data_IF_284057067862
#
_entry.id   IF_284057067862
#
_cell.length_a   1.000
_cell.length_b   1.000
_cell.length_c   1.000
_cell.angle_alpha   90.00
_cell.angle_beta   90.00
_cell.angle_gamma   90.00
#
_symmetry.space_group_name_H-M   'P 1'
#
loop_
_entity.id
_entity.type
_entity.pdbx_description
1 polymer ?
#
# COMPACT_ATOMS: atom_id res chain seq x y z
N UNK A 1 11.85 -5.49 -35.43
CA UNK A 1 11.23 -5.09 -34.59
C UNK A 1 9.53 -5.16 -34.78
N UNK A 2 8.73 -5.52 -34.45
CA UNK A 2 7.43 -5.01 -34.77
C UNK A 2 6.87 -4.07 -33.59
N UNK A 3 6.09 -2.99 -34.42
CA UNK A 3 5.41 -1.98 -33.14
C UNK A 3 4.82 -2.43 -32.22
N UNK A 4 5.10 -1.94 -30.98
CA UNK A 4 4.28 -2.37 -30.13
C UNK A 4 2.90 -1.47 -29.99
N UNK A 5 1.67 -2.09 -30.00
CA UNK A 5 0.51 -1.68 -30.53
C UNK A 5 -0.01 -0.47 -28.74
N UNK A 6 0.39 -1.59 -27.80
CA UNK A 6 0.19 -0.49 -26.54
C UNK A 6 0.31 0.73 -26.19
N UNK A 7 -0.68 1.59 -25.95
CA UNK A 7 -0.33 3.36 -25.68
C UNK A 7 1.11 2.84 -24.45
N UNK A 8 1.99 3.92 -24.34
CA UNK A 8 2.99 3.70 -23.30
C UNK A 8 2.68 3.97 -22.01
N UNK A 9 1.31 4.79 -21.65
CA UNK A 9 0.83 4.65 -20.09
C UNK A 9 -0.02 3.16 -19.77
N UNK A 10 -0.32 2.68 -20.14
CA UNK A 10 -0.77 1.05 -20.36
C UNK A 10 0.35 -0.13 -20.15
N UNK A 11 1.76 0.40 -20.21
CA UNK A 11 2.46 -0.64 -20.32
C UNK A 11 3.49 -1.00 -18.67
N UNK A 12 3.34 -2.15 -18.55
CA UNK A 12 3.61 -2.55 -17.04
C UNK A 12 5.13 -1.73 -16.32
N UNK A 13 5.68 -1.85 -17.17
CA UNK A 13 7.02 -0.94 -16.99
C UNK A 13 6.80 0.42 -16.71
N UNK A 14 6.08 1.27 -17.62
CA UNK A 14 5.73 2.95 -17.07
C UNK A 14 4.65 2.61 -15.75
N UNK A 15 3.15 2.11 -15.45
CA UNK A 15 2.93 1.76 -14.54
C UNK A 15 3.75 1.80 -13.46
N UNK A 16 4.25 0.80 -12.95
CA UNK A 16 5.99 0.65 -12.41
C UNK A 16 6.15 1.86 -11.94
N UNK A 17 6.96 2.39 -13.15
CA UNK A 17 7.20 3.82 -12.88
C UNK A 17 6.43 4.86 -12.73
N UNK A 18 5.12 5.12 -12.93
CA UNK A 18 4.60 6.20 -12.35
C UNK A 18 4.53 5.60 -10.93
N UNK A 19 3.94 4.61 -10.02
CA UNK A 19 4.06 4.08 -9.12
C UNK A 19 5.11 4.82 -8.06
N UNK A 20 6.53 4.66 -8.75
CA UNK A 20 7.76 5.05 -7.83
C UNK A 20 7.49 6.04 -7.74
N UNK A 21 7.15 7.51 -8.79
CA UNK A 21 7.19 8.33 -9.08
C UNK A 21 6.28 8.90 -8.07
N UNK A 22 5.26 8.72 -7.58
CA UNK A 22 4.18 9.23 -7.00
C UNK A 22 4.47 9.36 -5.80
N UNK A 23 4.27 10.62 -4.99
CA UNK A 23 4.41 10.97 -3.58
C UNK A 23 4.17 9.90 -2.66
N UNK A 24 2.76 9.15 -2.16
CA UNK A 24 2.12 8.30 -1.58
C UNK A 24 2.70 6.84 -2.14
N UNK A 25 3.42 6.17 -3.11
CA UNK A 25 3.42 5.16 -3.55
C UNK A 25 5.15 4.73 -3.27
N UNK A 26 5.65 6.03 -3.21
CA UNK A 26 7.43 5.84 -3.20
C UNK A 26 7.57 5.42 -1.69
N UNK A 27 7.07 5.93 -0.63
CA UNK A 27 7.60 5.62 1.05
C UNK A 27 8.22 4.61 1.08
N UNK A 28 7.54 2.95 0.68
CA UNK A 28 8.29 2.07 0.74
C UNK A 28 9.55 1.63 -0.40
N UNK A 29 10.27 2.35 -1.03
CA UNK A 29 11.27 2.26 -1.94
C UNK A 29 12.64 3.14 -1.51
N UNK A 30 12.82 4.08 -0.86
CA UNK A 30 14.00 4.42 -0.29
C UNK A 30 14.26 3.85 0.83
N UNK A 31 13.32 3.85 1.88
CA UNK A 31 13.93 2.78 3.08
C UNK A 31 12.58 2.03 3.77
N UNK A 32 12.77 1.03 4.87
CA UNK A 32 11.73 0.96 5.60
C UNK A 32 11.47 2.27 6.60
N UNK A 33 12.68 2.83 6.85
CA UNK A 33 12.49 4.24 8.14
C UNK A 33 11.22 5.33 7.55
N UNK A 34 11.71 4.86 6.38
CA UNK A 34 11.09 6.58 5.59
C UNK A 34 9.32 6.13 5.30
N UNK A 35 9.21 4.36 4.99
CA UNK A 35 7.50 4.28 4.95
C UNK A 35 7.07 4.26 7.05
N UNK A 36 8.23 4.02 7.53
CA UNK A 36 7.74 4.31 9.09
C UNK A 36 7.09 5.29 9.46
N UNK A 37 7.88 6.52 9.38
CA UNK A 37 7.68 7.89 9.51
C UNK A 37 5.93 8.65 8.71
N UNK A 38 6.14 8.09 7.42
CA UNK A 38 5.08 8.46 6.47
C UNK A 38 3.41 7.50 7.48
N UNK A 39 3.92 6.48 7.66
CA UNK A 39 2.99 6.08 8.57
C UNK A 39 2.49 6.68 10.09
N UNK A 40 3.39 7.00 10.58
CA UNK A 40 3.59 7.88 12.07
C UNK A 40 2.86 9.03 11.70
N UNK A 41 3.22 9.58 10.74
CA UNK A 41 2.53 10.95 10.18
C UNK A 41 1.27 10.49 10.51
N UNK A 42 0.72 9.58 9.31
CA UNK A 42 -0.84 9.28 9.13
C UNK A 42 -1.18 9.30 10.48
N UNK A 43 -0.74 8.19 11.29
CA UNK A 43 -1.17 7.72 12.47
C UNK A 43 -1.51 9.15 13.68
N UNK A 44 -0.68 9.97 13.98
CA UNK A 44 -0.67 11.21 14.56
C UNK A 44 -1.71 12.43 14.03
N UNK A 45 -2.06 12.38 12.79
CA UNK A 45 -3.17 12.83 11.82
C UNK A 45 -4.27 12.31 12.60
N UNK A 46 -4.70 11.12 12.52
CA UNK A 46 -6.10 10.58 13.06
C UNK A 46 -5.85 10.58 14.75
N UNK A 47 -5.31 10.72 15.41
CA UNK A 47 -4.96 10.37 16.83
C UNK A 47 -5.93 11.42 17.67
N UNK A 48 -6.15 12.68 17.09
CA UNK A 48 -7.23 13.99 17.67
C UNK A 48 -8.07 13.76 17.59
N UNK A 49 -8.61 13.06 16.06
CA UNK A 49 -10.09 12.43 15.49
C UNK A 49 -10.96 11.32 16.35
N UNK A 50 -10.20 10.33 16.91
CA UNK A 50 -9.75 9.11 17.06
C UNK A 50 -9.97 9.64 18.81
N UNK A 51 -9.02 10.73 19.69
CA UNK A 51 -9.51 11.12 21.02
C UNK A 51 -10.87 11.66 21.16
N UNK A 52 -11.36 12.27 20.42
CA UNK A 52 -12.67 13.24 20.21
C UNK A 52 -13.81 12.09 20.01
N UNK A 53 -13.73 11.17 19.38
CA UNK A 53 -14.87 10.22 19.47
C UNK A 53 -14.63 9.27 20.23
N UNK A 54 -13.35 9.05 21.32
CA UNK A 54 -13.40 8.60 22.53
C UNK A 54 -13.74 9.09 23.60
N UNK A 55 -13.76 10.52 23.50
CA UNK A 55 -14.45 11.60 24.67
C UNK A 55 -15.79 11.55 25.04
N UNK A 56 -16.73 10.74 23.40
CA UNK A 56 -18.03 10.42 23.35
C UNK A 56 -18.55 9.70 24.78
N UNK A 57 -17.45 8.63 24.66
CA UNK A 57 -17.82 7.58 25.92
C UNK A 57 -18.04 8.05 26.88
N UNK A 58 -19.41 7.47 27.93
CA UNK A 58 -19.48 7.67 29.00
C UNK A 58 -18.66 6.73 30.07
N UNK A 59 -18.16 5.89 29.65
CA UNK A 59 -17.13 4.59 30.55
C UNK A 59 -15.93 4.78 30.44
N UNK A 60 -15.37 5.72 29.35
CA UNK A 60 -14.11 6.04 29.28
C UNK A 60 -14.00 7.16 29.63
N UNK A 61 -14.43 8.24 30.36
CA UNK A 61 -15.09 9.56 31.14
C UNK A 61 -14.01 9.48 31.99
N UNK A 62 -14.07 8.45 33.26
CA UNK A 62 -13.72 8.40 34.41
C UNK A 62 -12.15 7.79 34.57
N UNK A 63 -11.37 7.46 33.32
CA UNK A 63 -10.49 6.82 33.28
C UNK A 63 -9.56 7.54 31.79
N UNK A 64 -8.80 8.75 32.20
CA UNK A 64 -8.18 9.76 30.76
C UNK A 64 -7.23 8.65 30.52
N UNK A 65 -6.82 7.82 31.17
CA UNK A 65 -5.42 7.17 30.35
C UNK A 65 -6.00 6.13 29.57
N UNK A 66 -7.06 5.43 29.96
CA UNK A 66 -7.70 4.36 29.54
C UNK A 66 -8.43 5.12 27.89
N UNK A 67 -8.70 6.38 27.97
CA UNK A 67 -9.13 7.02 26.62
C UNK A 67 -7.92 7.23 25.94
N UNK A 68 -7.09 7.59 26.15
CA UNK A 68 -5.81 7.77 25.30
C UNK A 68 -5.09 6.87 24.50
N UNK A 69 -5.59 5.85 25.30
CA UNK A 69 -5.11 4.29 25.00
C UNK A 69 -6.13 3.54 23.72
N UNK A 70 -7.04 3.88 24.34
CA UNK A 70 -8.14 3.42 23.11
C UNK A 70 -8.18 4.23 21.70
N UNK A 71 -8.02 5.78 22.18
CA UNK A 71 -7.86 6.40 20.91
C UNK A 71 -6.67 6.34 20.16
N UNK A 72 -5.35 6.00 20.62
CA UNK A 72 -4.01 5.30 20.02
C UNK A 72 -4.07 3.80 19.21
N UNK A 73 -5.21 3.37 20.00
CA UNK A 73 -5.34 2.17 19.03
C UNK A 73 -6.21 1.99 17.83
N UNK A 74 -7.13 2.93 18.05
CA UNK A 74 -8.24 3.43 17.00
C UNK A 74 -7.34 3.98 16.09
N UNK A 75 -6.68 4.66 16.15
CA UNK A 75 -5.88 5.55 15.49
C UNK A 75 -4.97 4.55 14.36
N UNK A 76 -4.51 3.83 14.84
CA UNK A 76 -4.23 2.55 13.99
C UNK A 76 -4.76 2.29 12.51
N UNK A 77 -5.80 2.04 12.82
CA UNK A 77 -6.79 2.05 11.79
C UNK A 77 -6.49 2.84 10.33
N UNK A 78 -5.83 4.10 10.17
CA UNK A 78 -5.26 4.76 9.24
C UNK A 78 -4.47 4.16 8.69
N UNK A 79 -2.77 3.95 9.48
CA UNK A 79 -1.90 3.57 8.84
C UNK A 79 -2.28 2.00 8.20
N UNK A 80 -3.36 0.82 8.61
CA UNK A 80 -3.51 0.09 8.33
C UNK A 80 -4.05 -0.20 6.76
N UNK A 81 -5.54 1.17 6.57
CA UNK A 81 -6.24 1.30 5.29
C UNK A 81 -4.79 1.71 4.36
N UNK A 82 -3.98 2.43 5.05
CA UNK A 82 -2.83 3.31 3.63
C UNK A 82 -2.21 2.10 3.10
N UNK A 83 -1.36 1.39 3.98
CA UNK A 83 -0.79 0.16 4.05
C UNK A 83 -1.44 -1.06 3.07
N UNK A 84 -3.08 -1.35 3.36
CA UNK A 84 -3.52 -2.19 2.20
C UNK A 84 -3.54 -1.56 1.15
N UNK A 85 -3.75 0.04 0.89
CA UNK A 85 -3.81 0.47 -0.51
C UNK A 85 -2.55 0.45 -1.10
N UNK A 86 -1.44 0.40 -0.80
CA UNK A 86 -0.56 0.44 -1.39
C UNK A 86 0.29 -0.87 -1.77
N UNK A 87 -0.23 -1.94 -0.57
CA UNK A 87 -0.44 -3.59 -1.06
C UNK A 87 -0.63 -3.82 -2.53
N UNK A 88 -2.34 -3.44 -2.37
CA UNK A 88 -2.92 -3.45 -3.95
C UNK A 88 -2.52 -3.09 -5.12
N UNK A 89 -1.96 -1.76 -4.95
CA UNK A 89 -1.25 -1.28 -5.76
C UNK A 89 -0.03 -1.61 -6.21
N UNK A 90 0.97 -2.25 -5.45
CA UNK A 90 2.54 -3.08 -5.98
C UNK A 90 1.90 -4.16 -6.53
N UNK A 91 1.07 -5.01 -5.58
CA UNK A 91 0.51 -6.45 -6.14
C UNK A 91 -0.55 -6.17 -7.75
N UNK A 92 -0.90 -5.11 -8.04
CA UNK A 92 -1.14 -5.05 -9.51
C UNK A 92 0.09 -5.25 -10.40
N UNK A 93 0.41 -4.31 -9.95
CA UNK A 93 1.40 -3.81 -11.26
C UNK A 93 2.83 -4.96 -11.06
N UNK A 94 3.36 -5.69 -10.01
CA UNK A 94 3.64 -7.56 -9.99
C UNK A 94 3.38 -7.75 -11.05
N UNK A 95 1.84 -8.24 -10.46
CA UNK A 95 1.17 -9.18 -11.51
C UNK A 95 1.22 -9.04 -13.25
N UNK A 96 1.03 -7.80 -13.36
CA UNK A 96 1.15 -7.09 -15.16
C UNK A 96 2.60 -7.17 -15.06
N UNK A 97 3.74 -7.01 -14.36
CA UNK A 97 4.82 -7.65 -15.19
C UNK A 97 4.96 -8.80 -15.51
N UNK A 98 4.34 -9.78 -14.52
CA UNK A 98 4.79 -10.97 -14.65
C UNK A 98 3.94 -11.99 -15.69
N UNK A 99 2.96 -11.18 -15.90
CA UNK A 99 1.73 -11.49 -16.94
C UNK A 99 2.61 -11.87 -18.64
N UNK A 100 1.76 -12.84 -19.38
CA UNK A 100 2.55 -12.53 -20.50
C UNK A 100 2.21 -11.65 -21.48
N UNK A 101 0.69 -11.70 -21.36
CA UNK A 101 -0.42 -10.59 -22.41
C UNK A 101 -0.54 -9.61 -21.49
N UNK A 102 -0.72 -8.58 -22.39
CA UNK A 102 -0.69 -7.11 -22.03
C UNK A 102 -2.37 -6.56 -22.36
N UNK A 103 -3.65 -6.69 -21.81
CA UNK A 103 -4.57 -6.22 -22.08
C UNK A 103 -4.62 -4.49 -22.01
N UNK A 104 -5.21 -4.55 -23.00
CA UNK A 104 -4.96 -2.20 -23.56
C UNK A 104 -6.10 -2.03 -24.30
N UNK A 105 -6.54 -0.96 -23.85
CA UNK A 105 -7.49 -0.28 -24.94
C UNK A 105 -7.15 0.98 -25.43
N UNK A 106 -7.48 0.86 -26.71
CA UNK A 106 -7.10 2.00 -27.86
C UNK A 106 -8.40 2.76 -27.86
N UNK A 107 -8.14 4.36 -28.35
CA UNK A 107 -8.75 5.39 -28.06
C UNK A 107 -10.01 5.35 -29.08
N UNK A 108 -10.77 4.01 -28.89
CA UNK A 108 -11.62 4.09 -30.30
C UNK A 108 -13.00 3.70 -29.36
N UNK A 109 -13.99 3.16 -30.21
CA UNK A 109 -15.16 2.56 -29.59
C UNK A 109 -15.34 0.42 -29.41
N UNK A 110 -14.02 0.48 -29.78
CA UNK A 110 -13.91 -1.11 -29.64
C UNK A 110 -13.64 -1.62 -28.28
N UNK A 111 -13.81 -2.79 -27.49
CA UNK A 111 -13.15 -3.55 -27.09
C UNK A 111 -11.61 -3.70 -26.42
N UNK A 112 -11.60 -4.03 -25.18
CA UNK A 112 -10.05 -4.31 -24.90
C UNK A 112 -9.40 -5.53 -25.40
N UNK A 113 -8.07 -5.04 -26.28
CA UNK A 113 -7.66 -5.69 -26.77
C UNK A 113 -6.51 -6.56 -26.41
N UNK A 114 -6.03 -8.10 -26.46
CA UNK A 114 -5.01 -8.65 -25.85
C UNK A 114 -3.64 -8.55 -26.52
N UNK A 115 -2.38 -8.31 -26.07
CA UNK A 115 -1.39 -8.27 -26.84
C UNK A 115 -0.03 -9.08 -25.81
N UNK A 116 0.36 -10.21 -26.88
CA UNK A 116 2.02 -11.00 -25.93
C UNK A 116 2.99 -10.50 -26.29
N UNK A 117 3.50 -10.18 -25.29
CA UNK A 117 4.70 -9.34 -24.69
C UNK A 117 5.76 -10.60 -25.50
N UNK A 118 6.69 -9.92 -26.58
CA UNK A 118 7.61 -10.66 -26.82
C UNK A 118 8.73 -10.83 -26.07
N UNK A 119 9.91 -12.10 -25.75
CA UNK A 119 10.75 -12.85 -25.02
C UNK A 119 11.61 -11.53 -24.31
N UNK A 120 11.89 -10.86 -24.64
CA UNK A 120 13.02 -9.92 -24.45
C UNK A 120 12.42 -8.52 -23.26
N UNK A 121 10.89 -8.26 -23.39
CA UNK A 121 10.40 -7.54 -23.19
C UNK A 121 10.02 -8.34 -21.44
N UNK A 122 9.12 -9.80 -21.45
CA UNK A 122 9.07 -10.88 -20.34
C UNK A 122 10.19 -10.71 -19.81
N UNK A 123 11.22 -10.78 -20.62
CA UNK A 123 12.58 -11.16 -19.66
C UNK A 123 12.98 -9.89 -18.71
N UNK A 124 12.76 -8.62 -19.16
CA UNK A 124 13.04 -7.25 -18.08
C UNK A 124 12.03 -7.25 -17.41
N UNK A 125 10.80 -7.42 -17.83
CA UNK A 125 9.35 -7.51 -16.51
C UNK A 125 10.08 -7.67 -15.60
N UNK A 126 10.18 -9.19 -15.69
CA UNK A 126 10.84 -10.41 -14.50
C UNK A 126 11.60 -10.20 -14.14
N UNK A 127 13.05 -9.81 -14.40
CA UNK A 127 13.85 -8.67 -13.09
C UNK A 127 13.45 -7.95 -12.64
N UNK A 128 12.64 -6.67 -13.20
CA UNK A 128 12.10 -5.91 -12.43
C UNK A 128 11.10 -6.30 -11.11
N UNK A 129 10.41 -7.05 -11.68
CA UNK A 129 9.32 -7.76 -10.44
C UNK A 129 9.91 -8.59 -9.33
N UNK A 130 10.94 -9.24 -9.79
CA UNK A 130 11.87 -10.02 -8.93
C UNK A 130 12.65 -9.41 -8.06
N UNK A 131 13.42 -8.76 -8.75
CA UNK A 131 14.20 -8.04 -7.67
C UNK A 131 14.14 -6.38 -7.24
N UNK A 132 13.34 -5.66 -7.66
CA UNK A 132 12.60 -4.25 -7.37
C UNK A 132 11.48 -4.21 -6.97
N UNK A 133 10.13 -4.91 -7.37
CA UNK A 133 8.96 -4.99 -6.92
C UNK A 133 8.92 -6.07 -6.10
N UNK A 134 9.62 -7.33 -5.31
CA UNK A 134 9.25 -7.95 -4.39
C UNK A 134 10.15 -7.68 -3.26
N UNK A 135 10.91 -7.00 -3.33
CA UNK A 135 11.80 -6.51 -1.75
C UNK A 135 10.73 -5.11 -1.20
N UNK A 136 9.86 -4.80 -2.22
CA UNK A 136 9.28 -2.64 -2.11
C UNK A 136 7.86 -4.03 -0.64
N UNK A 137 7.10 -5.25 -1.35
CA UNK A 137 6.38 -5.42 -1.16
C UNK A 137 6.49 -6.61 0.16
N UNK A 138 7.55 -7.40 0.36
CA UNK A 138 8.27 -7.32 1.50
C UNK A 138 8.25 -6.24 2.87
N UNK A 139 8.63 -5.32 2.49
CA UNK A 139 8.79 -3.81 3.48
C UNK A 139 6.90 -3.84 3.89
N UNK A 140 6.72 -3.51 2.89
CA UNK A 140 4.89 -3.80 2.98
C UNK A 140 4.58 -4.75 4.02
N UNK A 141 4.61 -6.25 3.81
CA UNK A 141 4.26 -7.21 4.58
C UNK A 141 4.53 -6.50 6.22
N UNK A 142 6.71 -6.91 6.58
CA UNK A 142 6.51 -6.32 7.40
C UNK A 142 6.24 -5.23 8.24
N UNK A 143 5.69 -3.82 7.61
CA UNK A 143 5.04 -3.06 8.28
C UNK A 143 3.48 -3.47 8.82
N UNK A 144 2.54 -3.94 7.99
CA UNK A 144 1.47 -4.50 7.91
C UNK A 144 1.34 -6.01 9.74
N UNK A 145 2.50 -6.37 9.08
CA UNK A 145 2.33 -6.98 11.02
C UNK A 145 2.82 -6.56 12.00
N UNK A 146 3.42 -5.53 11.83
CA UNK A 146 3.93 -4.61 12.68
C UNK A 146 2.70 -3.64 13.51
N UNK A 147 1.91 -3.32 12.62
CA UNK A 147 0.80 -2.71 12.67
C UNK A 147 -0.32 -3.66 13.11
N UNK A 148 -0.74 -4.77 12.66
CA UNK A 148 -1.75 -5.89 13.50
C UNK A 148 -0.77 -6.15 15.02
N UNK A 149 0.31 -6.52 14.70
CA UNK A 149 0.67 -6.63 16.41
C UNK A 149 0.48 -5.70 17.06
N UNK A 150 0.87 -4.14 17.19
CA UNK A 150 0.31 -3.17 18.24
C UNK A 150 -1.12 -3.12 17.98
N UNK A 151 -2.02 -3.20 17.40
CA UNK A 151 -3.56 -3.38 17.03
C UNK A 151 -3.65 -4.33 18.12
N UNK A 152 -3.32 -5.56 18.61
CA UNK A 152 -3.84 -6.88 18.70
C UNK A 152 -3.23 -6.70 20.49
N UNK A 153 -1.92 -6.48 20.45
CA UNK A 153 -1.28 -5.63 21.90
C UNK A 153 -2.14 -4.42 23.00
N UNK A 154 -2.21 -3.62 21.67
CA UNK A 154 -2.90 -2.83 22.25
C UNK A 154 -4.44 -2.57 22.82
N UNK A 155 -5.25 -3.86 21.84
CA UNK A 155 -6.51 -4.19 22.38
C UNK A 155 -6.86 -4.94 23.31
N UNK A 156 -5.82 -6.04 23.65
CA UNK A 156 -5.45 -6.94 25.32
C UNK A 156 -5.05 -5.59 26.40
N UNK A 157 -4.26 -5.30 26.53
CA UNK A 157 -4.23 -3.95 27.01
C UNK A 157 -5.53 -3.42 27.77
N UNK A 158 -6.57 -2.69 26.54
CA UNK A 158 -7.43 -2.37 26.92
C UNK A 158 -8.26 -3.43 28.10
N UNK A 159 -8.24 -4.32 27.23
CA UNK A 159 -9.14 -5.64 27.96
C UNK A 159 -8.74 -5.99 29.68
N UNK A 160 -7.41 -5.78 29.83
CA UNK A 160 -7.29 -5.79 30.92
C UNK A 160 -7.05 -4.62 32.18
N UNK A 161 -7.89 -3.74 31.95
CA UNK A 161 -8.21 -2.46 32.43
C UNK A 161 -10.01 -2.69 32.74
#
# INVERSE_FOLDING_TARGET
>A
MSVCPVPPEQRPLQEYQQLTNSWFFSWPLHSFKGLIIALAGGWLLLLPLAGLVASGSVPLRHNPAQMVLVAAVAALLLPLLLLLRQWLGWCYVQRRLLSEKISYEESGWYDGQEWEKPLDWRQQDLLVAQHQVKPILARLIRATLMVVALLLFGSSICQAF
#
